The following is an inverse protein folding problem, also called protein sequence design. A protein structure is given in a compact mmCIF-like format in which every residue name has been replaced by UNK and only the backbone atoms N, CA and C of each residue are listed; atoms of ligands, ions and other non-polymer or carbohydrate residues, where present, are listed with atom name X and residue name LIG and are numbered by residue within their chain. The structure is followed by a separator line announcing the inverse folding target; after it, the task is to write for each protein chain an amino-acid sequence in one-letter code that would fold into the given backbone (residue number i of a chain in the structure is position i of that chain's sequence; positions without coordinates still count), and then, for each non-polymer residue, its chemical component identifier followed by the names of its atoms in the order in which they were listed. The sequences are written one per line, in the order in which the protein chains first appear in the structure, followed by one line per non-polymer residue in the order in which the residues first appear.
data_IF_292536149398
#
_entry.id   IF_292536149398
#
_cell.length_a   1.000
_cell.length_b   1.000
_cell.length_c   1.000
_cell.angle_alpha   90.00
_cell.angle_beta   90.00
_cell.angle_gamma   90.00
#
_symmetry.space_group_name_H-M   'P 1'
#
loop_
_entity.id
_entity.type
_entity.pdbx_description
1 polymer ?
#
# COMPACT_ATOMS: atom_id res chain seq x y z
N UNK A 1 32.97 -18.75 -25.59
CA UNK A 1 31.59 -17.79 -25.00
C UNK A 1 31.08 -17.94 -25.75
N UNK A 2 30.81 -17.77 -27.11
CA UNK A 2 29.68 -18.08 -28.35
C UNK A 2 29.52 -19.53 -27.91
N UNK A 3 29.86 -20.47 -28.10
CA UNK A 3 29.01 -22.43 -27.88
C UNK A 3 28.61 -21.98 -26.06
N UNK A 4 28.42 -21.11 -25.30
CA UNK A 4 28.14 -21.66 -23.98
C UNK A 4 27.00 -20.00 -23.81
N UNK A 5 26.94 -19.19 -24.87
CA UNK A 5 25.88 -18.81 -25.20
C UNK A 5 25.12 -19.17 -26.18
N UNK A 6 25.37 -19.99 -26.68
CA UNK A 6 24.28 -20.98 -28.00
C UNK A 6 23.80 -21.61 -27.31
N UNK A 7 24.29 -22.60 -26.08
CA UNK A 7 23.57 -23.75 -25.79
C UNK A 7 22.90 -23.15 -24.52
N UNK A 8 23.10 -21.79 -23.33
CA UNK A 8 22.05 -21.12 -22.96
C UNK A 8 20.96 -20.73 -23.53
N UNK A 9 21.12 -20.25 -25.12
CA UNK A 9 20.02 -19.95 -25.75
C UNK A 9 19.21 -20.86 -25.87
N UNK A 10 19.19 -22.35 -26.37
CA UNK A 10 18.83 -23.27 -26.39
C UNK A 10 17.83 -23.88 -25.43
N UNK A 11 18.69 -23.62 -24.39
CA UNK A 11 17.67 -23.63 -23.01
C UNK A 11 16.83 -23.24 -22.37
N UNK A 12 17.45 -21.87 -22.76
CA UNK A 12 16.57 -20.62 -22.10
C UNK A 12 14.57 -20.74 -22.63
N UNK A 13 15.44 -21.30 -24.51
CA UNK A 13 14.10 -20.87 -25.62
C UNK A 13 13.02 -21.72 -24.85
N UNK A 14 12.91 -23.13 -24.35
CA UNK A 14 11.67 -23.46 -24.04
C UNK A 14 11.66 -22.84 -22.48
N UNK A 15 12.26 -22.94 -21.70
CA UNK A 15 12.03 -22.05 -20.44
C UNK A 15 10.91 -20.54 -20.84
N UNK A 16 11.55 -19.69 -21.62
CA UNK A 16 10.71 -18.48 -22.05
C UNK A 16 9.55 -18.93 -23.04
N UNK A 17 9.46 -19.66 -23.50
CA UNK A 17 8.48 -20.58 -24.56
C UNK A 17 7.43 -20.74 -23.27
N UNK A 18 7.43 -21.61 -22.28
CA UNK A 18 6.85 -22.43 -20.95
C UNK A 18 6.30 -20.95 -20.39
N UNK A 19 7.38 -19.81 -19.92
CA UNK A 19 7.00 -18.53 -19.39
C UNK A 19 5.43 -18.04 -20.25
N UNK A 20 6.20 -18.17 -21.54
CA UNK A 20 4.84 -17.54 -22.90
C UNK A 20 3.68 -18.60 -22.38
N UNK A 21 3.98 -19.86 -22.46
CA UNK A 21 3.00 -20.56 -21.92
C UNK A 21 1.97 -20.19 -20.62
N UNK A 22 2.64 -20.28 -19.97
CA UNK A 22 1.85 -19.62 -18.79
C UNK A 22 1.33 -18.41 -18.45
N UNK A 23 2.07 -17.09 -19.09
CA UNK A 23 1.60 -16.13 -19.57
C UNK A 23 0.16 -16.08 -20.09
N UNK A 24 0.16 -16.98 -21.27
CA UNK A 24 -1.15 -17.32 -22.49
C UNK A 24 -2.00 -17.54 -21.54
N UNK A 25 -2.04 -18.86 -20.43
CA UNK A 25 -2.85 -19.37 -19.51
C UNK A 25 -3.42 -18.35 -18.53
N UNK A 26 -2.48 -17.36 -18.14
CA UNK A 26 -3.22 -16.55 -16.95
C UNK A 26 -3.92 -15.06 -17.53
N UNK A 27 -3.71 -14.98 -19.25
CA UNK A 27 -4.84 -13.73 -20.12
C UNK A 27 -6.04 -13.67 -18.86
N UNK A 28 -6.80 -14.52 -18.91
CA UNK A 28 -8.03 -14.30 -18.43
C UNK A 28 -8.17 -14.05 -17.13
N UNK A 29 -6.90 -14.31 -16.34
CA UNK A 29 -6.78 -13.51 -15.13
C UNK A 29 -6.33 -12.02 -14.64
N UNK A 30 -5.99 -11.57 -15.85
CA UNK A 30 -4.95 -10.68 -16.04
C UNK A 30 -5.77 -9.50 -16.79
N UNK A 31 -6.59 -9.56 -18.04
CA UNK A 31 -7.16 -8.70 -18.65
C UNK A 31 -8.96 -8.95 -17.86
N UNK A 32 -8.94 -8.02 -18.17
CA UNK A 32 -10.74 -7.97 -17.44
C UNK A 32 -11.31 -8.76 -18.05
N UNK A 33 -12.15 -9.55 -17.74
CA UNK A 33 -13.21 -10.27 -18.55
C UNK A 33 -14.16 -9.34 -19.24
N UNK A 34 -14.93 -9.86 -19.99
CA UNK A 34 -15.79 -8.82 -21.50
C UNK A 34 -16.77 -8.69 -20.46
N UNK A 35 -17.17 -9.72 -19.73
CA UNK A 35 -18.70 -9.57 -18.41
C UNK A 35 -18.25 -8.45 -17.55
N UNK A 36 -16.69 -8.59 -16.60
CA UNK A 36 -16.75 -6.93 -15.82
C UNK A 36 -16.56 -6.14 -16.74
N UNK A 37 -16.19 -5.69 -17.60
CA UNK A 37 -15.86 -4.21 -18.45
C UNK A 37 -17.96 -3.82 -19.29
N UNK A 38 -18.56 -4.57 -19.01
CA UNK A 38 -20.06 -4.85 -19.17
C UNK A 38 -20.56 -4.61 -17.92
N UNK A 39 -20.36 -4.78 -17.08
CA UNK A 39 -20.67 -4.47 -15.70
C UNK A 39 -20.42 -2.72 -14.76
N UNK A 40 -19.29 -3.09 -15.20
CA UNK A 40 -18.89 -1.68 -14.90
C UNK A 40 -19.49 -0.29 -15.82
N UNK A 41 -19.94 -0.40 -16.84
CA UNK A 41 -20.70 0.96 -17.37
C UNK A 41 -21.99 0.41 -16.98
N UNK A 42 -22.41 -0.48 -15.98
CA UNK A 42 -23.98 -0.50 -14.86
C UNK A 42 -23.82 -0.21 -13.66
N UNK A 43 -22.24 0.00 -12.78
CA UNK A 43 -22.51 0.28 -11.45
C UNK A 43 -22.36 1.93 -11.13
N UNK A 44 -23.86 1.98 -11.15
CA UNK A 44 -23.67 3.94 -10.55
C UNK A 44 -22.71 3.58 -8.88
N UNK A 45 -22.42 4.64 -8.88
CA UNK A 45 -21.84 5.16 -7.30
C UNK A 45 -22.87 5.05 -6.45
N UNK A 46 -23.45 4.41 -5.76
CA UNK A 46 -24.26 4.33 -4.50
C UNK A 46 -23.72 5.08 -3.60
N UNK A 47 -23.89 6.26 -3.48
CA UNK A 47 -23.52 7.60 -2.31
C UNK A 47 -23.93 6.99 -1.63
N UNK A 48 -23.07 6.49 -0.27
CA UNK A 48 -23.51 6.11 1.22
C UNK A 48 -24.39 7.84 1.65
N UNK A 49 -25.23 7.21 1.29
CA UNK A 49 -26.94 7.95 2.00
C UNK A 49 -28.08 7.25 2.85
N UNK A 50 -27.40 6.51 4.29
CA UNK A 50 -28.41 6.52 5.42
C UNK A 50 -29.34 5.99 4.95
N UNK A 51 -29.45 4.59 5.67
CA UNK A 51 -30.85 3.56 5.82
C UNK A 51 -32.14 4.04 4.50
N UNK A 52 -32.65 2.53 4.79
CA UNK A 52 -32.93 1.66 5.48
C UNK A 52 -33.74 0.00 4.34
N UNK A 53 -33.49 -0.96 4.72
CA UNK A 53 -34.42 -1.95 3.98
C UNK A 53 -33.43 -1.88 2.30
N UNK A 54 -32.39 -2.56 2.47
CA UNK A 54 -31.98 -3.40 1.60
C UNK A 54 -31.46 -5.18 1.31
N UNK A 55 -31.95 -5.97 2.41
CA UNK A 55 -31.77 -7.17 2.43
C UNK A 55 -32.41 -7.85 1.13
N UNK A 56 -31.40 -7.92 -0.45
CA UNK A 56 -31.38 -8.92 -1.05
C UNK A 56 -30.01 -9.60 -1.27
N UNK A 57 -30.27 -10.63 -1.47
CA UNK A 57 -29.45 -12.08 -1.42
C UNK A 57 -28.48 -12.12 -2.53
N UNK A 58 -27.25 -11.32 -2.19
CA UNK A 58 -26.24 -11.92 -3.67
C UNK A 58 -25.59 -13.39 -2.53
N UNK A 59 -25.98 -14.48 -3.21
CA UNK A 59 -25.56 -15.61 -3.74
C UNK A 59 -23.89 -15.99 -3.66
N UNK A 60 -22.95 -16.46 -3.35
CA UNK A 60 -21.87 -17.03 -3.55
C UNK A 60 -21.01 -16.79 -4.02
N UNK A 61 -20.11 -17.60 -2.68
CA UNK A 61 -18.53 -17.70 -3.08
C UNK A 61 -17.32 -16.27 -3.27
N UNK A 62 -17.13 -15.44 -2.18
CA UNK A 62 -16.33 -15.20 -1.90
C UNK A 62 -15.46 -15.06 -0.61
N UNK A 63 -14.87 -16.41 -0.94
CA UNK A 63 -13.55 -16.99 0.18
C UNK A 63 -12.56 -16.24 0.67
N UNK A 64 -12.85 -14.77 0.55
CA UNK A 64 -11.85 -13.59 1.17
C UNK A 64 -12.15 -12.90 2.66
N UNK A 65 -11.52 -13.05 3.69
CA UNK A 65 -11.72 -12.64 4.78
C UNK A 65 -12.30 -11.39 4.50
N UNK A 66 -11.64 -10.47 3.31
CA UNK A 66 -12.58 -9.25 3.19
C UNK A 66 -13.71 -8.97 3.15
N UNK A 67 -14.90 -9.45 2.45
CA UNK A 67 -16.10 -9.18 2.52
C UNK A 67 -17.11 -9.35 4.15
N UNK A 68 -16.39 -10.54 5.10
CA UNK A 68 -16.35 -10.43 6.29
C UNK A 68 -16.39 -9.04 7.09
N UNK A 69 -15.38 -8.89 6.93
CA UNK A 69 -14.69 -7.57 8.18
C UNK A 69 -16.29 -6.42 7.03
N UNK A 70 -15.68 -6.40 5.55
CA UNK A 70 -16.93 -5.12 5.65
C UNK A 70 -18.15 -5.74 6.45
N UNK A 71 -19.09 -6.53 6.17
CA UNK A 71 -20.39 -6.77 6.89
C UNK A 71 -19.94 -6.48 8.82
N UNK A 72 -18.95 -6.75 9.08
CA UNK A 72 -18.91 -6.95 10.38
C UNK A 72 -18.86 -4.79 10.58
N UNK A 73 -17.75 -4.06 10.03
CA UNK A 73 -18.16 -2.93 10.20
C UNK A 73 -19.17 -2.30 10.02
N UNK A 74 -19.98 -2.55 9.24
CA UNK A 74 -21.72 -1.81 8.70
C UNK A 74 -22.23 -1.88 10.59
N UNK A 75 -23.16 -0.57 10.49
CA UNK A 75 -24.03 -0.61 12.04
C UNK A 75 -25.13 -1.45 12.28
N UNK A 76 -25.10 -2.07 13.65
CA UNK A 76 -25.97 -2.82 13.66
C UNK A 76 -25.44 -4.14 13.76
N UNK A 77 -24.14 -4.67 13.28
CA UNK A 77 -23.37 -5.73 12.85
C UNK A 77 -23.21 -6.53 14.55
N UNK A 78 -23.15 -5.73 15.96
CA UNK A 78 -22.92 -6.30 17.14
C UNK A 78 -21.65 -6.15 17.33
N UNK A 79 -20.77 -6.22 16.49
CA UNK A 79 -18.78 -6.13 16.42
C UNK A 79 -18.77 -4.58 16.72
N UNK A 80 -18.32 -4.15 18.10
CA UNK A 80 -17.35 -3.07 18.44
C UNK A 80 -15.89 -2.76 17.90
N UNK A 81 -15.93 -1.59 17.12
CA UNK A 81 -14.69 -1.14 16.74
C UNK A 81 -14.38 0.07 17.08
N UNK A 82 -13.12 -0.33 17.89
CA UNK A 82 -12.75 0.94 18.85
C UNK A 82 -11.53 0.68 18.50
N UNK A 83 -10.94 2.25 18.45
CA UNK A 83 -9.53 3.33 18.31
C UNK A 83 -8.75 3.15 19.43
N UNK A 84 -7.52 2.55 18.95
CA UNK A 84 -6.57 2.63 19.59
C UNK A 84 -5.57 3.47 19.84
N UNK A 85 -4.75 4.29 20.19
CA UNK A 85 -3.33 4.55 20.03
C UNK A 85 -2.26 4.07 20.36
N UNK A 86 -1.35 3.70 19.43
CA UNK A 86 -0.54 2.36 19.81
C UNK A 86 1.32 3.53 19.73
N UNK A 87 1.93 3.13 20.21
CA UNK A 87 3.23 3.68 20.47
C UNK A 87 3.29 5.23 21.53
N UNK A 88 4.68 5.47 21.32
CA UNK A 88 4.86 6.51 22.48
C UNK A 88 4.95 8.18 21.90
N UNK A 89 4.66 8.47 22.74
CA UNK A 89 4.52 10.26 22.74
C UNK A 89 4.37 11.01 21.37
N UNK A 90 4.97 11.66 20.30
CA UNK A 90 5.19 11.72 18.94
C UNK A 90 5.15 10.84 17.90
N UNK A 91 5.28 9.71 18.21
CA UNK A 91 4.97 8.22 16.85
C UNK A 91 4.06 6.99 17.37
N UNK A 92 3.22 7.88 17.90
CA UNK A 92 1.82 6.80 18.44
C UNK A 92 1.21 7.18 16.74
N UNK A 93 0.27 5.81 16.68
CA UNK A 93 -0.22 5.36 15.51
C UNK A 93 -1.75 5.47 15.74
N UNK A 94 -2.87 5.73 15.36
CA UNK A 94 -4.20 5.35 15.90
C UNK A 94 -4.58 4.16 14.80
N UNK A 95 -5.21 2.83 15.44
CA UNK A 95 -4.87 1.65 14.69
C UNK A 95 -6.94 1.35 15.24
N UNK A 96 -7.26 0.95 14.54
CA UNK A 96 -8.62 0.37 14.12
C UNK A 96 -8.58 -1.67 14.95
N UNK A 97 -9.44 -1.52 16.05
CA UNK A 97 -9.67 -3.13 16.84
C UNK A 97 -10.86 -3.39 16.90
N UNK A 98 -11.24 -4.77 16.46
CA UNK A 98 -12.46 -5.14 17.02
C UNK A 98 -11.65 -6.97 17.85
N UNK A 99 -12.97 -7.28 18.80
CA UNK A 99 -12.57 -8.42 19.91
C UNK A 99 -12.87 -9.52 18.95
N UNK A 100 -12.05 -10.51 18.88
CA UNK A 100 -12.27 -12.06 18.64
C UNK A 100 -13.73 -12.73 19.37
N UNK A 101 -14.01 -12.45 20.78
CA UNK A 101 -15.37 -13.15 21.06
C UNK A 101 -16.72 -12.21 20.54
N UNK A 102 -16.49 -10.85 19.85
CA UNK A 102 -17.57 -10.69 19.77
C UNK A 102 -17.59 -10.91 17.91
N UNK A 103 -16.72 -10.98 17.43
CA UNK A 103 -16.09 -11.62 15.83
C UNK A 103 -16.71 -13.16 15.68
N UNK A 104 -16.47 -13.64 16.87
CA UNK A 104 -16.73 -15.41 16.89
C UNK A 104 -19.01 -15.16 16.92
N UNK A 105 -18.88 -14.30 18.15
CA UNK A 105 -20.58 -14.48 17.63
C UNK A 105 -21.17 -14.01 16.49
N UNK A 106 -20.65 -12.63 15.97
CA UNK A 106 -20.91 -12.35 15.02
C UNK A 106 -21.37 -13.48 13.60
N UNK A 107 -20.17 -14.46 13.18
CA UNK A 107 -20.12 -15.05 12.32
C UNK A 107 -21.47 -16.59 12.97
N UNK A 108 -21.77 -16.63 13.97
CA UNK A 108 -22.78 -17.53 14.10
C UNK A 108 -24.24 -16.67 14.19
N UNK A 109 -24.33 -15.69 14.30
CA UNK A 109 -25.86 -14.81 14.39
C UNK A 109 -25.86 -14.30 13.14
N UNK A 110 -25.08 -14.32 12.19
CA UNK A 110 -24.88 -13.90 11.00
C UNK A 110 -25.26 -15.44 9.74
N UNK A 111 -25.14 -16.46 10.59
CA UNK A 111 -25.48 -17.66 9.70
C UNK A 111 -24.16 -17.90 8.74
N UNK A 112 -23.07 -17.27 9.16
CA UNK A 112 -21.87 -17.79 8.08
C UNK A 112 -20.93 -18.27 8.73
N UNK A 113 -21.54 -18.94 9.69
CA UNK A 113 -20.65 -20.01 10.46
C UNK A 113 -21.70 -20.95 11.37
N UNK A 114 -21.42 -22.57 11.68
CA UNK A 114 -22.33 -23.46 11.85
C UNK A 114 -22.30 -23.14 13.34
N UNK A 115 -20.98 -23.29 14.07
CA UNK A 115 -20.36 -23.33 15.06
C UNK A 115 -19.76 -22.19 15.84
N UNK A 116 -19.32 -22.90 16.86
CA UNK A 116 -18.21 -21.63 17.57
C UNK A 116 -16.70 -22.32 17.06
N UNK A 117 -16.69 -23.70 16.50
CA UNK A 117 -15.23 -23.79 16.12
C UNK A 117 -14.82 -23.49 14.85
N UNK A 118 -16.00 -23.56 14.09
CA UNK A 118 -15.75 -23.26 12.80
C UNK A 118 -15.47 -22.06 12.62
N UNK A 119 -16.34 -20.81 13.59
CA UNK A 119 -16.25 -19.26 13.33
C UNK A 119 -14.69 -19.26 14.00
N UNK A 120 -13.99 -19.56 14.95
CA UNK A 120 -12.57 -20.22 15.03
C UNK A 120 -11.44 -19.86 14.52
N UNK A 121 -11.78 -21.49 13.87
CA UNK A 121 -11.09 -21.74 12.14
C UNK A 121 -11.36 -20.67 11.59
N UNK A 122 -12.12 -20.15 10.83
CA UNK A 122 -12.36 -18.46 10.08
C UNK A 122 -11.66 -17.79 10.32
N UNK A 123 -11.83 -17.53 11.69
CA UNK A 123 -10.18 -16.37 12.20
C UNK A 123 -9.33 -17.12 12.13
N UNK A 124 -9.27 -18.03 12.73
CA UNK A 124 -7.56 -18.07 12.28
C UNK A 124 -6.99 -18.33 10.72
N UNK A 125 -7.94 -19.22 9.99
CA UNK A 125 -7.65 -18.70 8.22
C UNK A 125 -7.67 -17.48 7.84
N UNK A 126 -8.80 -16.39 8.21
CA UNK A 126 -7.96 -14.95 8.17
C UNK A 126 -6.59 -14.58 9.09
N UNK A 127 -6.28 -14.72 10.04
CA UNK A 127 -4.93 -14.59 10.66
C UNK A 127 -4.13 -15.06 9.60
N UNK A 128 -3.89 -16.49 9.55
CA UNK A 128 -2.63 -17.06 8.29
C UNK A 128 -2.76 -16.51 7.26
N UNK A 129 -4.20 -16.05 6.46
CA UNK A 129 -4.13 -14.85 5.08
C UNK A 129 -3.88 -13.50 5.72
N UNK A 130 -3.12 -13.14 6.73
CA UNK A 130 -3.00 -11.55 7.42
C UNK A 130 -4.03 -10.64 6.83
N UNK A 131 -5.30 -11.39 6.81
CA UNK A 131 -6.72 -10.31 7.02
C UNK A 131 -6.76 -9.58 8.31
N UNK A 132 -6.43 -10.10 9.65
CA UNK A 132 -6.64 -9.34 10.70
C UNK A 132 -5.39 -10.06 10.63
N UNK A 133 -4.94 -9.11 11.96
CA UNK A 133 -3.59 -9.03 13.23
C UNK A 133 -4.00 -8.82 14.62
N UNK A 134 -3.73 -10.18 14.94
CA UNK A 134 -3.63 -9.97 16.19
C UNK A 134 -2.39 -8.84 16.79
N UNK A 135 -3.52 -8.15 17.59
CA UNK A 135 -2.39 -6.89 18.50
C UNK A 135 -2.50 -7.67 20.27
N UNK A 136 -1.46 -7.69 20.77
CA UNK A 136 -1.05 -8.38 22.27
C UNK A 136 -1.40 -6.71 22.81
N UNK A 137 -2.19 -6.63 23.67
CA UNK A 137 -2.92 -5.40 24.46
C UNK A 137 -1.35 -5.33 25.74
N UNK A 138 -0.74 -6.14 26.22
CA UNK A 138 0.28 -6.20 26.92
C UNK A 138 1.69 -5.43 26.76
N UNK A 139 1.84 -5.38 24.53
CA UNK A 139 2.67 -4.56 24.56
C UNK A 139 2.69 -3.33 24.05
N UNK A 140 1.31 -3.12 24.41
CA UNK A 140 0.76 -1.95 24.26
C UNK A 140 1.06 -0.41 25.73
N UNK A 141 1.25 -1.06 26.76
CA UNK A 141 0.52 -0.76 28.36
C UNK A 141 2.33 0.16 28.37
N UNK A 142 3.05 0.19 27.95
CA UNK A 142 4.80 0.34 28.47
C UNK A 142 4.56 2.52 28.09
N UNK A 143 4.21 2.73 29.22
CA UNK A 143 3.93 4.20 29.34
C UNK A 143 3.20 4.27 30.36
N UNK A 144 3.86 5.47 31.63
CA UNK A 144 3.62 5.77 33.03
C UNK A 144 2.01 6.79 32.62
N UNK A 145 0.95 6.47 32.38
CA UNK A 145 -0.30 7.12 33.04
C UNK A 145 -1.44 6.40 32.83
N UNK A 146 -1.84 5.75 33.63
CA UNK A 146 -3.22 5.31 33.55
C UNK A 146 -4.00 5.90 33.22
N UNK A 147 -4.40 6.46 32.38
CA UNK A 147 -5.93 7.24 32.16
C UNK A 147 -6.18 6.90 30.41
N UNK A 148 -6.98 5.83 30.20
CA UNK A 148 -7.65 5.76 29.00
C UNK A 148 -8.83 6.55 28.76
N UNK A 149 -9.41 7.28 27.73
CA UNK A 149 -10.04 7.94 27.68
C UNK A 149 -10.88 6.97 26.61
N UNK A 150 -11.42 5.84 27.85
CA UNK A 150 -12.89 5.71 26.88
C UNK A 150 -12.69 3.67 27.75
N UNK A 151 -13.61 4.07 28.82
CA UNK A 151 -13.70 2.89 30.09
C UNK A 151 -13.22 1.37 29.23
N UNK A 152 -11.72 1.28 29.21
CA UNK A 152 -11.52 -0.49 28.98
C UNK A 152 -11.14 -0.86 29.87
N UNK A 153 -12.01 -2.08 29.94
CA UNK A 153 -11.44 -3.07 31.41
C UNK A 153 -10.67 -3.96 30.44
N UNK A 154 -8.82 -3.49 31.06
CA UNK A 154 -8.01 -4.28 30.53
C UNK A 154 -8.20 -5.46 31.14
N UNK A 155 -8.76 -5.58 32.52
CA UNK A 155 -8.71 -7.26 33.27
C UNK A 155 -9.56 -8.38 32.30
N UNK A 156 -9.97 -8.62 30.76
CA UNK A 156 -10.27 -8.97 30.41
C UNK A 156 -8.78 -9.87 29.14
N UNK A 157 -8.63 -11.31 29.39
CA UNK A 157 -7.72 -11.18 28.28
C UNK A 157 -8.11 -11.82 27.07
N UNK A 158 -8.82 -10.55 26.56
CA UNK A 158 -9.52 -10.90 24.90
C UNK A 158 -8.80 -9.77 24.03
N UNK A 159 -8.16 -11.27 23.40
CA UNK A 159 -7.24 -10.80 22.16
C UNK A 159 -8.12 -10.30 20.99
N UNK A 160 -7.06 -9.17 20.57
CA UNK A 160 -8.11 -7.93 19.95
C UNK A 160 -6.98 -8.35 18.64
N UNK A 161 -8.34 -8.16 17.20
CA UNK A 161 -7.68 -7.88 16.10
C UNK A 161 -7.69 -6.43 15.58
N UNK A 162 -6.48 -6.09 14.61
CA UNK A 162 -6.41 -5.29 13.54
C UNK A 162 -7.19 -5.40 12.13
N UNK A 163 -8.02 -4.93 11.18
CA UNK A 163 -7.98 -5.34 10.10
C UNK A 163 -6.83 -4.83 9.29
N UNK A 164 -5.99 -5.60 8.61
CA UNK A 164 -4.58 -5.35 7.70
C UNK A 164 -5.41 -4.93 6.02
N UNK A 165 -4.59 -3.56 6.06
CA UNK A 165 -4.56 -3.02 4.62
C UNK A 165 -4.20 -3.62 3.11
N UNK A 166 -4.74 -4.59 2.55
CA UNK A 166 -3.61 -5.03 0.95
C UNK A 166 -2.66 -3.83 1.04
N UNK A 167 -3.14 -2.77 0.50
CA UNK A 167 -2.11 -1.67 0.23
C UNK A 167 -1.46 -0.96 1.07
N UNK A 168 -1.64 -1.41 2.92
CA UNK A 168 -0.83 -1.26 3.86
C UNK A 168 0.35 -0.45 3.45
N UNK A 169 0.01 1.14 3.79
CA UNK A 169 1.66 2.22 3.92
C UNK A 169 2.26 2.00 5.08
N UNK A 170 3.74 1.90 5.22
CA UNK A 170 4.60 2.39 5.69
C UNK A 170 5.73 3.44 5.69
N UNK A 171 5.45 3.93 6.66
CA UNK A 171 6.61 5.22 6.75
C UNK A 171 8.10 4.69 7.11
N UNK A 172 9.03 4.93 6.39
CA UNK A 172 10.54 4.66 6.68
C UNK A 172 11.41 5.55 7.37
N UNK A 173 12.04 5.70 8.52
CA UNK A 173 12.79 6.61 8.74
C UNK A 173 13.90 6.51 8.46
N UNK A 174 14.81 5.71 8.06
CA UNK A 174 16.16 5.82 6.94
C UNK A 174 16.21 5.38 5.55
N UNK A 175 17.11 5.56 4.88
CA UNK A 175 17.32 4.69 3.42
C UNK A 175 17.37 3.21 3.81
N UNK A 176 18.32 2.91 4.71
CA UNK A 176 18.37 1.46 5.13
C UNK A 176 17.20 0.78 5.00
N UNK A 177 16.12 1.10 5.62
CA UNK A 177 14.54 0.83 5.98
C UNK A 177 13.77 0.57 4.69
N UNK A 178 14.52 1.15 3.46
CA UNK A 178 13.84 0.54 1.93
C UNK A 178 13.81 -0.87 1.66
N UNK A 179 15.51 -1.29 2.53
CA UNK A 179 15.77 -3.04 2.06
C UNK A 179 15.35 -4.29 3.08
N UNK A 180 14.77 -3.41 4.40
CA UNK A 180 14.93 -4.49 5.52
C UNK A 180 13.96 -5.06 5.41
N UNK A 181 13.68 -6.20 5.22
CA UNK A 181 12.72 -7.06 5.96
C UNK A 181 11.46 -6.66 6.78
N UNK A 182 10.12 -6.60 6.37
CA UNK A 182 8.92 -6.27 7.01
C UNK A 182 7.87 -7.04 6.53
N UNK A 183 6.85 -6.87 7.66
CA UNK A 183 5.56 -7.38 7.65
C UNK A 183 4.81 -6.18 6.99
N UNK A 184 4.21 -6.41 5.82
CA UNK A 184 3.81 -5.26 5.18
C UNK A 184 2.41 -5.40 4.37
N UNK A 185 1.32 -4.95 4.66
CA UNK A 185 -0.39 -5.57 3.89
C UNK A 185 -0.80 -6.77 4.15
N UNK A 186 -0.55 -7.91 3.57
CA UNK A 186 -1.02 -9.45 3.02
C UNK A 186 0.39 -10.20 3.38
N UNK A 187 1.40 -9.76 2.99
CA UNK A 187 2.61 -10.78 2.75
C UNK A 187 3.64 -10.26 4.30
N UNK A 188 4.70 -10.80 4.69
CA UNK A 188 5.47 -10.59 5.15
C UNK A 188 7.09 -11.25 4.22
N UNK A 189 7.50 -9.63 3.79
CA UNK A 189 8.80 -9.98 3.57
C UNK A 189 10.19 -9.86 3.49
N UNK A 190 11.44 -9.99 3.17
CA UNK A 190 12.77 -10.30 3.08
C UNK A 190 13.80 -9.34 2.00
N UNK A 191 14.85 -8.89 2.74
CA UNK A 191 15.90 -8.84 1.45
C UNK A 191 15.73 -9.69 0.19
N UNK A 192 15.89 -9.30 -1.03
CA UNK A 192 16.36 -9.95 -1.82
C UNK A 192 17.36 -10.94 -1.75
N UNK A 193 17.20 -12.16 -2.21
CA UNK A 193 18.50 -13.02 -2.14
C UNK A 193 18.62 -14.03 -3.46
N UNK A 194 19.44 -14.31 -3.89
CA UNK A 194 19.71 -14.77 -5.02
C UNK A 194 19.46 -16.27 -4.47
N UNK A 195 20.18 -16.68 -3.23
CA UNK A 195 19.73 -18.21 -2.83
C UNK A 195 18.31 -18.52 -2.50
N UNK A 196 17.63 -18.25 -1.82
CA UNK A 196 16.13 -17.95 -1.94
C UNK A 196 15.65 -18.51 -3.35
N UNK A 197 15.70 -17.33 -4.20
CA UNK A 197 15.58 -17.48 -6.10
C UNK A 197 15.77 -18.74 -6.02
N UNK A 198 17.06 -19.46 -5.99
CA UNK A 198 18.14 -20.28 -6.83
C UNK A 198 17.26 -21.67 -5.90
N UNK A 199 16.60 -21.29 -4.40
CA UNK A 199 16.30 -22.47 -4.23
C UNK A 199 14.84 -23.05 -4.58
N UNK A 200 13.87 -21.79 -4.22
CA UNK A 200 12.84 -22.03 -5.22
C UNK A 200 12.58 -22.17 -7.02
N UNK A 201 13.49 -22.22 -7.28
CA UNK A 201 14.00 -22.64 -9.59
C UNK A 201 14.33 -23.84 -9.09
N UNK A 202 15.02 -24.30 -7.94
CA UNK A 202 15.82 -26.00 -8.20
C UNK A 202 14.45 -26.75 -8.08
N UNK A 203 13.41 -26.81 -7.14
CA UNK A 203 12.48 -27.78 -7.20
C UNK A 203 11.84 -27.76 -8.50
N UNK A 204 11.35 -26.85 -8.87
CA UNK A 204 10.74 -26.75 -10.52
C UNK A 204 11.78 -27.49 -11.59
N UNK A 205 13.16 -26.94 -11.53
CA UNK A 205 14.09 -27.31 -13.25
C UNK A 205 14.27 -28.98 -12.45
N UNK A 206 14.68 -29.37 -11.31
CA UNK A 206 14.68 -30.45 -11.13
C UNK A 206 13.26 -31.65 -10.88
N UNK A 207 12.47 -30.78 -11.54
CA UNK A 207 11.02 -31.70 -11.47
C UNK A 207 11.05 -31.86 -13.09
N UNK A 208 11.60 -30.93 -13.77
CA UNK A 208 11.39 -31.36 -15.68
C UNK A 208 12.53 -31.59 -15.92
N UNK A 209 13.43 -31.73 -15.12
CA UNK A 209 14.81 -32.26 -16.26
C UNK A 209 15.51 -32.76 -15.28
N UNK A 210 15.71 -33.19 -14.32
CA UNK A 210 16.50 -33.79 -13.29
C UNK A 210 17.52 -33.31 -12.83
N UNK A 211 18.76 -33.70 -12.37
CA UNK A 211 20.03 -33.31 -11.68
C UNK A 211 20.68 -32.52 -13.14
N UNK A 212 20.67 -33.15 -14.22
CA UNK A 212 21.41 -32.60 -15.73
C UNK A 212 21.45 -31.08 -15.72
N UNK A 213 20.00 -31.06 -16.01
CA UNK A 213 19.35 -29.74 -16.31
C UNK A 213 19.60 -28.85 -15.01
N UNK A 214 19.26 -29.12 -13.70
CA UNK A 214 19.83 -28.50 -12.34
C UNK A 214 21.15 -27.67 -12.68
N UNK A 215 22.04 -28.53 -12.74
CA UNK A 215 23.35 -28.13 -13.41
C UNK A 215 23.89 -27.17 -14.01
N UNK A 216 22.98 -27.44 -15.33
CA UNK A 216 22.95 -26.55 -16.15
C UNK A 216 22.67 -24.97 -15.74
N UNK A 217 21.58 -25.43 -15.02
CA UNK A 217 20.35 -23.91 -14.68
C UNK A 217 21.66 -23.37 -13.67
N UNK A 218 21.99 -23.93 -12.89
CA UNK A 218 23.02 -23.18 -11.56
C UNK A 218 24.38 -22.80 -12.60
N UNK A 219 25.14 -23.15 -13.46
CA UNK A 219 26.00 -22.86 -14.15
C UNK A 219 25.87 -21.78 -14.87
N UNK A 220 24.64 -21.76 -14.99
CA UNK A 220 24.06 -20.40 -16.52
C UNK A 220 23.65 -19.17 -15.71
N UNK A 221 23.24 -19.50 -13.89
CA UNK A 221 22.78 -18.25 -13.05
C UNK A 221 21.42 -18.23 -13.75
N UNK A 222 20.70 -19.51 -14.14
CA UNK A 222 19.13 -18.82 -14.44
C UNK A 222 18.40 -18.16 -13.63
N UNK A 223 18.86 -18.69 -12.68
CA UNK A 223 17.43 -17.87 -11.65
C UNK A 223 17.34 -16.14 -11.97
N UNK A 224 18.83 -16.13 -11.60
CA UNK A 224 19.56 -14.55 -12.19
C UNK A 224 18.64 -14.09 -13.32
N UNK A 225 18.52 -14.84 -14.39
CA UNK A 225 18.16 -14.53 -15.73
C UNK A 225 17.00 -14.65 -15.97
N UNK A 226 16.43 -15.05 -15.58
CA UNK A 226 14.37 -15.31 -15.27
C UNK A 226 14.08 -14.45 -14.42
N UNK A 227 14.83 -13.64 -13.16
CA UNK A 227 14.04 -12.90 -12.49
C UNK A 227 14.66 -11.57 -13.32
N UNK A 228 15.36 -11.35 -13.63
CA UNK A 228 15.84 -10.15 -15.20
C UNK A 228 14.65 -10.05 -16.04
N UNK A 229 14.24 -11.11 -17.00
CA UNK A 229 13.60 -11.43 -18.01
C UNK A 229 12.26 -10.78 -17.48
N UNK A 230 11.44 -11.43 -16.14
CA UNK A 230 10.32 -11.26 -15.50
C UNK A 230 10.00 -9.25 -15.36
N UNK A 231 11.53 -8.78 -14.36
CA UNK A 231 11.50 -7.93 -14.03
C UNK A 231 11.55 -6.73 -14.83
N UNK A 232 11.99 -7.13 -16.31
CA UNK A 232 11.90 -6.42 -17.43
C UNK A 232 10.64 -6.80 -18.31
N UNK A 233 9.80 -7.62 -18.01
CA UNK A 233 8.70 -7.59 -19.05
C UNK A 233 7.59 -6.79 -19.33
N UNK A 234 7.60 -6.43 -20.32
CA UNK A 234 6.14 -5.29 -20.68
C UNK A 234 4.75 -6.23 -20.69
N UNK A 235 3.70 -5.81 -20.28
CA UNK A 235 2.52 -6.02 -20.38
C UNK A 235 2.04 -6.11 -21.79
N UNK A 236 0.56 -7.09 -21.90
CA UNK A 236 0.27 -7.05 -23.48
C UNK A 236 0.00 -5.73 -23.52
N UNK A 237 -1.21 -5.35 -22.67
CA UNK A 237 -1.24 -3.72 -22.79
C UNK A 237 -0.89 -2.78 -23.42
N UNK A 238 0.86 -2.97 -23.47
CA UNK A 238 1.49 -1.65 -23.54
C UNK A 238 2.43 -2.44 -25.18
N UNK A 239 2.38 -3.31 -25.29
CA UNK A 239 2.63 -3.26 -26.92
C UNK A 239 2.05 -3.83 -27.87
N UNK A 240 0.33 -3.66 -27.98
CA UNK A 240 -0.21 -3.46 -28.76
C UNK A 240 -0.55 -2.20 -29.60
N UNK A 241 -0.46 -2.35 -30.67
CA UNK A 241 -0.99 -0.59 -31.28
C UNK A 241 -1.88 -0.16 -31.01
N UNK A 242 -2.74 -0.41 -30.29
CA UNK A 242 -3.74 0.34 -29.76
C UNK A 242 -3.66 1.16 -28.49
N UNK A 243 -3.25 1.88 -28.00
CA UNK A 243 -2.94 2.19 -26.75
C UNK A 243 -3.97 1.55 -25.67
N UNK A 244 -3.16 1.73 -24.10
CA UNK A 244 -3.87 0.65 -23.03
C UNK A 244 -5.34 1.87 -22.76
N UNK A 245 -6.20 1.84 -23.68
CA UNK A 245 -7.43 2.32 -22.95
C UNK A 245 -8.60 1.86 -22.29
N UNK A 246 -8.90 2.30 -21.37
CA UNK A 246 -9.55 2.01 -20.05
C UNK A 246 -10.64 3.03 -19.99
N UNK A 247 -11.52 1.76 -19.95
CA UNK A 247 -13.71 2.61 -19.64
C UNK A 247 -13.69 3.07 -18.36
N UNK A 248 -14.03 4.13 -18.35
CA UNK A 248 -13.77 4.70 -16.83
C UNK A 248 -14.95 6.36 -17.36
N UNK A 249 -16.30 5.86 -16.47
CA UNK A 249 -17.11 6.18 -16.67
C UNK A 249 -18.35 6.14 -18.19
N UNK A 250 -18.01 5.69 -18.87
CA UNK A 250 -18.06 5.18 -20.06
C UNK A 250 -17.53 6.00 -21.09
N UNK A 251 -16.26 6.57 -20.64
CA UNK A 251 -15.16 7.47 -21.56
C UNK A 251 -13.92 6.20 -21.36
N UNK A 252 -13.48 6.06 -22.81
CA UNK A 252 -12.06 6.26 -23.09
C UNK A 252 -11.42 6.94 -22.16
N UNK A 253 -10.32 6.90 -21.45
CA UNK A 253 -9.27 7.41 -20.96
C UNK A 253 -8.17 6.74 -20.79
N UNK A 254 -6.84 7.15 -20.90
CA UNK A 254 -5.54 6.64 -20.45
C UNK A 254 -5.28 7.01 -19.14
N UNK A 255 -4.98 5.58 -18.69
CA UNK A 255 -4.87 5.56 -17.36
C UNK A 255 -3.74 6.55 -17.03
N UNK A 256 -2.95 7.18 -15.88
CA UNK A 256 -1.95 8.00 -15.44
C UNK A 256 -0.78 6.98 -15.68
N UNK A 257 0.22 8.14 -16.11
CA UNK A 257 1.46 7.77 -15.50
C UNK A 257 1.90 6.75 -14.46
N UNK A 258 1.30 7.42 -13.11
CA UNK A 258 1.39 6.84 -11.99
C UNK A 258 0.61 4.79 -12.25
N UNK A 259 -0.44 4.76 -12.57
CA UNK A 259 -1.13 4.22 -12.21
C UNK A 259 -0.69 3.08 -13.26
N UNK A 260 -0.33 3.53 -13.98
CA UNK A 260 0.38 2.50 -15.36
C UNK A 260 1.43 2.03 -14.81
N UNK A 261 2.62 2.57 -14.30
CA UNK A 261 3.68 2.47 -13.56
C UNK A 261 3.14 0.72 -12.25
N UNK A 262 2.21 1.20 -11.91
CA UNK A 262 1.17 0.04 -10.83
C UNK A 262 1.36 -1.08 -11.04
N UNK A 263 0.65 -1.08 -12.63
CA UNK A 263 -0.05 -1.83 -13.67
C UNK A 263 0.73 -2.80 -13.77
N UNK A 264 1.93 -2.03 -14.49
CA UNK A 264 3.25 -3.42 -14.86
C UNK A 264 3.54 -4.02 -13.72
N UNK A 265 4.06 -3.52 -12.55
CA UNK A 265 4.24 -4.30 -11.48
C UNK A 265 3.75 -4.98 -10.79
N UNK A 266 2.33 -5.18 -10.60
CA UNK A 266 1.02 -6.02 -10.57
C UNK A 266 1.36 -6.49 -11.42
N UNK A 267 1.25 -6.93 -13.05
CA UNK A 267 1.57 -7.86 -13.62
C UNK A 267 2.78 -8.28 -13.41
N UNK A 268 4.25 -8.14 -13.18
CA UNK A 268 4.88 -8.60 -13.16
C UNK A 268 5.23 -9.55 -12.14
N UNK A 269 4.37 -9.32 -10.42
CA UNK A 269 4.10 -10.15 -9.25
C UNK A 269 3.15 -11.10 -9.75
N UNK A 270 2.14 -11.13 -10.53
CA UNK A 270 1.40 -11.76 -10.40
C UNK A 270 1.85 -13.35 -11.71
N UNK A 271 3.11 -12.60 -12.59
CA UNK A 271 4.18 -13.59 -13.35
C UNK A 271 4.76 -14.56 -11.90
N UNK A 272 5.40 -13.37 -11.20
CA UNK A 272 6.54 -14.17 -10.23
C UNK A 272 5.19 -15.42 -9.34
N UNK A 273 4.34 -14.96 -9.02
CA UNK A 273 3.38 -15.89 -8.11
C UNK A 273 2.87 -16.99 -9.16
N UNK A 274 2.43 -16.57 -10.54
CA UNK A 274 2.22 -17.97 -11.24
C UNK A 274 3.21 -19.21 -11.19
N UNK A 275 4.21 -18.67 -11.01
CA UNK A 275 5.80 -19.46 -11.27
C UNK A 275 6.04 -19.96 -10.15
N UNK A 276 5.68 -19.86 -8.62
CA UNK A 276 6.02 -19.85 -7.45
C UNK A 276 7.36 -19.85 -6.90
N UNK A 277 7.44 -18.08 -7.75
CA UNK A 277 9.02 -18.00 -7.44
C UNK A 277 8.52 -16.67 -5.95
N UNK A 278 9.50 -16.84 -5.48
CA UNK A 278 9.33 -15.75 -3.71
C UNK A 278 9.70 -14.13 -4.44
N UNK A 279 9.62 -13.81 -5.37
CA UNK A 279 10.55 -12.36 -5.42
C UNK A 279 9.15 -11.39 -5.81
N UNK A 280 8.82 -10.41 -5.33
CA UNK A 280 7.75 -9.87 -5.06
C UNK A 280 8.15 -8.40 -5.48
N UNK A 281 8.22 -7.25 -5.69
CA UNK A 281 8.19 -5.44 -6.43
C UNK A 281 7.38 -4.76 -4.98
N UNK A 282 8.07 -4.17 -4.21
CA UNK A 282 7.11 -3.17 -3.21
C UNK A 282 7.27 -2.03 -4.05
N UNK A 283 6.36 -0.68 -4.22
CA UNK A 283 6.45 0.43 -3.99
C UNK A 283 6.85 1.27 -3.00
N UNK A 284 7.83 2.37 -3.52
CA UNK A 284 8.44 2.96 -2.63
C UNK A 284 8.31 4.82 -3.66
N UNK A 285 7.83 5.30 -2.54
CA UNK A 285 7.69 6.88 -2.81
C UNK A 285 8.57 7.58 -1.70
N UNK A 286 9.52 8.64 -2.22
CA UNK A 286 10.12 9.49 -1.78
C UNK A 286 9.67 10.73 -1.52
N UNK A 287 9.89 11.75 -1.04
CA UNK A 287 9.17 12.53 -0.46
C UNK A 287 10.41 13.76 -0.12
N UNK A 288 10.30 15.05 -1.03
CA UNK A 288 11.60 15.84 -0.80
C UNK A 288 10.95 17.12 -0.55
N UNK A 289 11.22 17.80 0.64
CA UNK A 289 10.51 19.29 0.86
C UNK A 289 11.83 19.79 0.59
N UNK A 290 12.20 20.54 -0.48
CA UNK A 290 13.29 21.07 -0.65
C UNK A 290 13.30 22.49 -0.03
N UNK A 291 12.22 23.47 -0.78
CA UNK A 291 11.76 25.12 -0.46
C UNK A 291 10.50 25.43 0.41
N UNK A 292 10.73 26.63 1.11
CA UNK A 292 9.51 27.43 1.42
C UNK A 292 9.49 28.77 1.28
N UNK A 293 8.68 29.08 0.48
CA UNK A 293 8.32 30.79 0.20
C UNK A 293 7.35 31.49 0.60
N UNK A 294 7.42 32.72 1.17
CA UNK A 294 6.32 33.51 2.07
C UNK A 294 6.87 33.62 3.19
N UNK A 295 8.19 33.24 3.93
CA UNK A 295 8.39 33.54 5.09
C UNK A 295 8.06 34.62 5.67
N UNK A 296 7.55 35.62 5.44
CA UNK A 296 7.15 36.62 5.83
C UNK A 296 5.77 35.97 6.94
N UNK A 297 5.86 35.86 8.47
CA UNK A 297 5.22 36.41 9.27
C UNK A 297 4.50 37.10 9.37
N UNK A 298 3.40 37.69 10.34
CA UNK A 298 2.83 38.65 10.79
C UNK A 298 3.87 39.15 12.00
N UNK A 299 4.64 40.16 11.85
CA UNK A 299 5.58 39.89 13.46
C UNK A 299 7.39 39.87 12.80
N UNK A 300 7.88 39.96 11.21
CA UNK A 300 8.90 40.76 11.09
C UNK A 300 9.80 39.61 11.17
N UNK A 301 10.11 38.30 11.86
CA UNK A 301 11.22 37.52 11.88
C UNK A 301 11.46 37.19 10.50
N UNK A 302 12.89 37.17 9.90
CA UNK A 302 13.43 36.52 9.24
C UNK A 302 13.54 34.94 8.52
N UNK A 303 13.38 34.35 9.91
CA UNK A 303 13.69 32.88 10.44
C UNK A 303 12.61 32.25 11.05
N UNK A 304 11.71 31.11 11.01
CA UNK A 304 11.11 30.36 11.47
C UNK A 304 11.91 29.01 11.43
N UNK A 305 11.26 28.00 12.76
CA UNK A 305 11.49 26.78 12.69
C UNK A 305 10.36 25.40 12.32
N UNK A 306 10.25 25.44 11.08
CA UNK A 306 9.30 24.13 10.48
C UNK A 306 9.44 22.89 10.31
N UNK A 307 8.03 22.10 11.07
CA UNK A 307 8.14 20.47 10.09
C UNK A 307 6.94 20.42 9.41
N UNK A 308 6.97 19.47 8.62
CA UNK A 308 5.47 19.34 8.51
C UNK A 308 5.79 17.24 8.40
N UNK A 309 3.65 17.12 8.34
CA UNK A 309 3.43 16.00 8.89
C UNK A 309 3.01 15.74 7.26
N UNK A 310 3.10 14.39 6.51
CA UNK A 310 3.09 13.83 6.03
C UNK A 310 2.46 12.60 5.37
N UNK A 311 1.08 12.04 4.96
CA UNK A 311 0.27 11.24 4.33
C UNK A 311 0.19 10.85 3.40
N UNK A 312 1.01 9.62 2.95
CA UNK A 312 0.45 8.98 2.35
C UNK A 312 -0.90 7.87 1.68
N UNK A 313 -1.86 8.96 1.72
CA UNK A 313 -3.59 8.70 1.46
C UNK A 313 -4.42 8.19 -0.04
N UNK A 314 -5.24 7.73 0.09
CA UNK A 314 -6.31 7.25 -1.12
C UNK A 314 -6.94 8.37 -1.50
N UNK A 315 -7.51 8.42 -2.41
CA UNK A 315 -8.40 9.26 -3.50
C UNK A 315 -9.76 9.39 -2.13
N UNK A 316 -10.41 10.77 -1.55
CA UNK A 316 -11.33 10.86 -0.68
C UNK A 316 -11.11 10.27 0.81
N UNK A 317 -9.56 10.01 1.27
CA UNK A 317 -9.43 9.93 2.74
C UNK A 317 -9.49 11.65 2.96
N UNK A 318 -10.63 11.85 3.85
CA UNK A 318 -10.58 13.28 4.06
C UNK A 318 -9.97 13.68 5.79
N UNK A 319 -9.63 12.31 6.41
CA UNK A 319 -9.19 12.99 7.77
C UNK A 319 -8.22 13.99 7.52
N UNK A 320 -8.33 14.46 8.87
CA UNK A 320 -7.15 16.00 8.89
C UNK A 320 -5.78 15.25 9.54
N UNK A 321 -4.66 15.88 8.96
CA UNK A 321 -3.48 15.24 8.99
C UNK A 321 -3.14 15.88 10.42
N UNK A 322 -3.08 15.58 11.74
CA UNK A 322 -2.39 16.53 13.11
C UNK A 322 -1.66 15.53 13.58
N UNK A 323 -0.57 16.05 14.55
CA UNK A 323 0.13 15.26 15.26
C UNK A 323 -0.70 14.18 16.30
N UNK A 324 -2.19 14.58 16.84
CA UNK A 324 -2.88 14.02 17.09
C UNK A 324 -3.60 12.77 16.70
N UNK A 325 -3.49 12.91 15.32
CA UNK A 325 -4.57 11.85 14.35
C UNK A 325 -3.86 11.01 13.62
N UNK A 326 -2.26 10.96 13.90
CA UNK A 326 -1.53 10.25 12.92
C UNK A 326 -1.66 8.58 13.01
N UNK A 327 -1.66 7.89 11.65
CA UNK A 327 -1.95 6.64 11.74
C UNK A 327 -0.78 6.15 10.79
N UNK A 328 -0.35 4.69 10.01
CA UNK A 328 0.27 4.16 10.21
C UNK A 328 1.10 4.85 9.11
N UNK A 329 0.12 5.15 8.00
CA UNK A 329 0.47 5.69 6.64
C UNK A 329 1.21 7.18 6.72
N UNK A 330 1.53 7.68 7.87
CA UNK A 330 1.70 8.95 8.25
C UNK A 330 3.46 9.33 9.02
N UNK A 331 3.90 10.34 8.65
CA UNK A 331 5.39 10.91 9.20
C UNK A 331 5.05 11.98 9.35
N UNK A 332 6.33 11.85 9.85
CA UNK A 332 6.76 13.81 10.49
C UNK A 332 8.16 14.00 10.21
N UNK A 333 8.22 15.19 9.61
CA UNK A 333 9.79 15.73 9.44
C UNK A 333 10.35 15.87 10.72
N UNK A 334 11.76 15.89 10.72
CA UNK A 334 12.18 17.24 11.92
C UNK A 334 12.18 18.11 11.60
N UNK A 335 11.86 19.33 12.82
CA UNK A 335 11.61 20.46 12.57
C UNK A 335 12.99 21.38 12.06
N UNK A 336 13.06 22.16 11.84
CA UNK A 336 14.42 22.73 10.79
C UNK A 336 14.43 24.03 10.82
N UNK A 337 15.37 24.77 11.03
CA UNK A 337 14.69 26.60 11.05
C UNK A 337 15.36 26.94 10.04
N UNK A 338 14.44 27.43 8.97
CA UNK A 338 14.85 27.82 7.49
C UNK A 338 14.39 29.46 8.15
N UNK A 339 15.48 30.18 7.12
CA UNK A 339 16.08 31.85 7.16
C UNK A 339 15.78 31.98 5.60
N UNK A 340 15.50 33.17 5.45
CA UNK A 340 15.49 33.86 4.33
C UNK A 340 16.97 34.27 4.05
N UNK A 341 17.59 34.03 2.90
CA UNK A 341 19.12 34.48 2.58
C UNK A 341 18.48 35.53 1.55
N UNK A 342 17.72 36.07 0.97
CA UNK A 342 17.51 37.14 -0.16
C UNK A 342 16.05 37.25 0.04
N UNK A 343 15.82 38.38 -0.48
CA UNK A 343 14.52 39.56 -0.75
C UNK A 343 12.95 39.15 -0.19
N UNK A 344 12.07 39.59 -0.11
CA UNK A 344 11.05 39.02 0.68
C UNK A 344 10.50 37.54 0.07
N UNK A 345 10.43 37.56 -1.08
CA UNK A 345 9.99 36.38 -1.81
C UNK A 345 10.64 35.15 -2.24
N UNK A 346 11.56 35.48 -1.78
CA UNK A 346 12.90 34.53 -2.05
C UNK A 346 12.51 32.73 -1.12
N UNK A 347 12.93 31.73 -2.20
CA UNK A 347 12.71 30.40 -1.56
C UNK A 347 13.70 30.57 -0.34
N UNK A 348 13.20 29.78 0.47
CA UNK A 348 14.28 29.21 1.75
C UNK A 348 14.01 27.99 1.64
N UNK A 349 15.50 27.31 1.92
CA UNK A 349 15.92 25.81 2.05
C UNK A 349 15.86 25.14 3.10
N UNK A 350 15.01 23.89 2.57
CA UNK A 350 13.87 22.98 3.90
C UNK A 350 15.26 22.13 3.81
N UNK A 351 15.41 21.50 2.79
CA UNK A 351 15.85 20.00 2.75
C UNK A 351 15.23 18.71 3.54
N UNK A 352 14.23 18.69 3.63
CA UNK A 352 13.79 17.77 4.46
C UNK A 352 13.15 15.98 3.38
N UNK A 353 13.08 15.13 3.82
CA UNK A 353 13.14 14.09 3.51
C UNK A 353 11.88 13.33 4.27
N UNK A 354 11.44 12.13 3.28
CA UNK A 354 10.10 10.95 3.73
C UNK A 354 10.38 9.77 3.02
N UNK A 355 10.10 8.73 3.23
CA UNK A 355 10.06 7.74 2.74
C UNK A 355 9.04 7.10 3.07
N UNK A 356 7.98 6.22 1.70
CA UNK A 356 6.84 5.79 2.37
C UNK A 356 7.31 3.99 0.90
N UNK A 357 6.91 3.22 1.88
CA UNK A 357 6.58 1.99 1.25
C UNK A 357 5.33 1.43 1.39
N UNK A 358 4.97 1.26 0.37
CA UNK A 358 3.36 -0.60 0.25
C UNK A 358 3.69 -1.24 -0.74
N UNK A 359 3.10 -2.28 -0.49
CA UNK A 359 2.99 -3.89 -1.16
C UNK A 359 2.15 -3.17 -3.01
N UNK A 360 2.52 -4.50 -3.11
CA UNK A 360 1.77 -4.63 -4.48
C UNK A 360 1.44 -6.32 -4.33
N UNK A 361 -0.18 -5.95 -3.86
CA UNK A 361 -0.71 -7.05 -3.56
C UNK A 361 -1.11 -7.74 -4.54
N UNK A 362 -0.94 -9.23 -4.43
CA UNK A 362 -1.44 -10.62 -4.92
C UNK A 362 -3.20 -10.59 -5.24
N UNK A 363 -4.00 -10.40 -4.34
CA UNK A 363 -4.96 -10.58 -4.66
C UNK A 363 -5.81 -9.42 -4.79
N UNK A 364 -5.47 -8.61 -5.72
CA UNK A 364 -6.06 -7.93 -6.56
C UNK A 364 -5.46 -8.09 -8.15
N UNK A 365 -6.78 -7.38 -9.10
CA UNK A 365 -6.23 -7.08 -10.63
C UNK A 365 -5.14 -6.42 -10.83
N UNK A 366 -4.35 -6.33 -12.21
CA UNK A 366 -3.42 -5.99 -12.76
C UNK A 366 -3.75 -4.09 -12.44
N UNK A 367 -5.33 -3.55 -12.45
CA UNK A 367 -5.92 -2.59 -12.41
C UNK A 367 -5.80 -2.18 -10.90
N UNK A 368 -5.20 -2.66 -10.31
CA UNK A 368 -5.06 -2.47 -8.44
C UNK A 368 -6.36 -2.47 -7.70
N UNK A 369 -7.46 -3.01 -8.50
CA UNK A 369 -9.24 -3.31 -7.86
C UNK A 369 -8.89 -4.56 -7.43
N UNK A 370 -9.67 -5.02 -6.50
CA UNK A 370 -10.02 -5.81 -5.27
C UNK A 370 -10.61 -6.97 -6.20
N UNK A 371 -10.88 -8.60 -6.34
CA UNK A 371 -11.44 -9.27 -6.82
C UNK A 371 -13.37 -9.30 -6.76
N UNK A 372 -13.28 -8.49 -5.51
CA UNK A 372 -14.81 -8.55 -4.77
C UNK A 372 -15.82 -7.68 -5.83
N UNK A 373 -17.19 -8.44 -6.02
CA UNK A 373 -17.84 -8.05 -6.74
C UNK A 373 -18.33 -6.77 -6.88
N UNK A 374 -18.13 -6.29 -5.28
CA UNK A 374 -18.66 -5.16 -4.92
C UNK A 374 -17.82 -3.58 -5.47
N UNK A 375 -16.56 -4.06 -5.31
CA UNK A 375 -15.49 -3.14 -5.61
C UNK A 375 -15.58 -1.57 -4.71
N UNK A 376 -15.76 -1.77 -3.13
CA UNK A 376 -16.34 -1.13 -2.40
C UNK A 376 -15.63 -0.96 -0.79
N UNK A 377 -15.46 0.55 -1.25
CA UNK A 377 -14.70 1.35 0.03
C UNK A 377 -13.59 0.99 0.72
N UNK A 378 -13.10 -0.46 1.44
CA UNK A 378 -12.20 -0.87 2.10
C UNK A 378 -10.96 -0.91 0.73
N UNK A 379 -11.33 -1.11 -0.50
CA UNK A 379 -10.14 -1.72 -1.30
C UNK A 379 -10.12 -0.48 -2.29
N UNK A 380 -9.87 0.74 -1.93
CA UNK A 380 -10.19 1.87 -2.96
C UNK A 380 -8.66 1.82 -4.05
N UNK A 381 -7.68 0.90 -4.04
CA UNK A 381 -6.77 1.13 -4.69
C UNK A 381 -5.10 1.23 -4.20
N UNK A 382 -4.38 1.66 -5.12
CA UNK A 382 -2.77 2.49 -4.11
C UNK A 382 -3.17 3.53 -4.03
N UNK A 383 -2.46 4.24 -3.01
CA UNK A 383 -2.61 5.66 -2.40
C UNK A 383 -2.46 5.72 -3.83
N UNK A 384 -2.73 7.55 -3.60
CA UNK A 384 -2.51 8.09 -5.40
C UNK A 384 -2.69 9.69 -4.70
N UNK A 385 -2.54 10.21 -3.65
CA UNK A 385 -2.23 11.34 -3.14
C UNK A 385 -1.34 11.63 -1.83
N UNK A 386 -0.73 12.07 -2.11
CA UNK A 386 0.40 13.29 -0.78
C UNK A 386 -0.58 14.22 0.23
N UNK A 387 -1.10 13.79 0.98
CA UNK A 387 -1.26 15.06 1.83
C UNK A 387 -0.16 15.36 2.86
N UNK A 388 -0.04 16.74 3.13
CA UNK A 388 1.47 17.85 3.38
C UNK A 388 0.38 18.47 4.20
N UNK A 389 0.60 18.54 5.73
CA UNK A 389 0.52 20.11 6.48
C UNK A 389 1.48 20.60 7.11
N UNK A 390 1.95 21.72 7.25
CA UNK A 390 3.00 22.24 7.89
C UNK A 390 3.01 23.19 8.80
N UNK A 391 3.70 23.31 9.80
CA UNK A 391 4.11 23.78 11.29
C UNK A 391 5.16 24.20 11.43
N UNK A 392 4.94 25.76 11.83
CA UNK A 392 5.91 26.15 13.04
C UNK A 392 5.78 25.80 13.91
N UNK A 393 7.07 25.45 14.38
CA UNK A 393 7.24 24.87 15.56
C UNK A 393 7.60 26.13 16.80
N UNK A 394 6.62 26.28 17.97
CA UNK A 394 6.67 27.17 18.78
C UNK A 394 7.06 26.79 20.07
N UNK A 395 7.58 27.37 21.26
CA UNK A 395 7.34 27.05 22.31
C UNK A 395 6.23 26.79 23.32
N UNK A 396 4.92 27.41 23.20
CA UNK A 396 4.15 27.27 23.85
C UNK A 396 2.92 26.45 22.81
N UNK A 397 2.76 26.99 21.52
CA UNK A 397 2.08 25.99 20.41
C UNK A 397 2.40 25.70 19.55
N UNK A 398 2.46 25.01 18.95
CA UNK A 398 2.85 24.60 17.22
C UNK A 398 2.12 25.36 16.46
N UNK A 399 2.24 26.47 14.97
CA UNK A 399 1.31 27.25 14.33
C UNK A 399 1.58 26.53 13.18
N UNK A 400 0.15 26.33 12.93
CA UNK A 400 -0.35 25.60 11.41
C UNK A 400 -0.47 26.51 10.46
N UNK A 401 0.98 26.41 9.18
CA UNK A 401 1.30 27.56 8.34
C UNK A 401 0.26 27.13 7.42
N UNK A 402 -0.75 25.58 6.97
CA UNK A 402 -1.00 25.67 5.91
C UNK A 402 -0.82 23.91 5.63
N UNK A 403 -1.90 23.71 4.74
CA UNK A 403 -1.85 22.20 3.98
C UNK A 403 -2.45 22.36 3.02
N UNK A 404 -1.60 20.95 1.97
CA UNK A 404 -2.16 20.88 0.78
C UNK A 404 -2.34 19.23 0.89
N UNK A 405 -2.85 18.80 -0.67
CA UNK A 405 -3.41 17.94 -1.25
C UNK A 405 -2.21 17.41 -2.50
N UNK A 406 -1.26 16.52 -2.99
CA UNK A 406 -0.34 16.62 -4.04
C UNK A 406 -0.66 15.76 -4.83
N UNK A 407 -1.24 15.33 -6.05
CA UNK A 407 -1.77 14.18 -7.02
C UNK A 407 -0.48 13.47 -7.45
N UNK A 408 -0.64 11.86 -7.59
CA UNK A 408 0.67 11.58 -7.66
C UNK A 408 0.58 10.76 -9.16
N UNK A 409 -0.40 11.46 -10.03
CA UNK A 409 -0.92 11.03 -11.08
C UNK A 409 0.29 11.54 -12.31
N UNK A 410 1.34 12.06 -11.86
CA UNK A 410 1.86 12.37 -12.94
C UNK A 410 3.19 11.82 -12.45
N UNK A 411 3.25 10.83 -12.14
CA UNK A 411 4.64 10.69 -11.53
C UNK A 411 5.02 9.23 -12.28
N UNK A 412 5.71 8.86 -12.93
CA UNK A 412 5.81 7.60 -13.58
C UNK A 412 6.84 6.61 -12.97
N UNK A 413 7.06 5.43 -12.76
CA UNK A 413 8.37 4.81 -12.86
C UNK A 413 9.72 4.92 -12.75
N UNK A 414 10.68 5.83 -12.08
CA UNK A 414 11.88 6.16 -11.96
C UNK A 414 11.96 7.60 -12.70
N UNK A 415 10.61 8.65 -12.58
CA UNK A 415 10.54 9.55 -12.87
C UNK A 415 9.97 10.49 -11.54
N UNK A 416 10.32 11.98 -11.73
CA UNK A 416 10.23 12.61 -10.74
C UNK A 416 8.89 13.74 -10.89
N UNK A 417 8.36 14.07 -10.23
CA UNK A 417 7.42 15.12 -10.42
C UNK A 417 8.00 16.32 -8.88
N UNK A 418 8.07 17.60 -10.07
CA UNK A 418 8.56 19.02 -8.79
C UNK A 418 7.63 19.64 -8.85
N UNK A 419 7.01 20.05 -8.01
CA UNK A 419 6.14 21.66 -8.63
C UNK A 419 5.84 22.35 -6.45
N UNK A 420 5.55 23.93 -6.71
CA UNK A 420 5.14 24.41 -6.39
C UNK A 420 4.18 24.49 -5.57
N UNK A 421 3.67 23.66 -4.35
CA UNK A 421 2.08 23.79 -4.01
C UNK A 421 1.88 24.63 -2.74
N UNK A 422 0.57 25.69 -3.30
CA UNK A 422 -0.01 26.11 -2.45
C UNK A 422 -0.41 25.80 -1.39
N UNK A 423 0.09 25.91 0.01
CA UNK A 423 -0.75 25.74 1.53
C UNK A 423 -1.83 26.44 1.52
N UNK A 424 -3.13 25.92 1.59
CA UNK A 424 -3.96 26.37 2.24
C UNK A 424 -4.10 26.01 4.03
N UNK A 425 -4.50 27.70 4.27
CA UNK A 425 -4.29 28.03 6.17
C UNK A 425 -6.35 27.85 5.46
N UNK A 426 -6.92 27.08 6.88
CA UNK A 426 -8.24 27.41 6.82
C UNK A 426 -8.51 28.53 7.94
N UNK A 427 -8.64 29.59 7.08
CA UNK A 427 -9.32 30.96 7.90
C UNK A 427 -7.98 32.25 8.07
N UNK A 428 -7.38 32.29 7.36
CA UNK A 428 -6.62 33.56 7.57
C UNK A 428 -6.40 34.20 6.16
N UNK A 429 -7.16 35.58 6.02
CA UNK A 429 -6.98 36.22 5.11
C UNK A 429 -5.51 36.77 5.24
N UNK A 430 -4.80 36.50 4.25
CA UNK A 430 -3.47 37.38 3.88
C UNK A 430 -2.35 37.30 3.14
N UNK A 431 -1.85 35.66 4.03
CA UNK A 431 -0.72 34.98 3.41
C UNK A 431 -0.66 33.54 2.81
N UNK A 432 -0.42 33.25 1.62
CA UNK A 432 -0.16 31.63 0.83
C UNK A 432 0.79 31.57 1.03
N UNK A 433 1.21 30.61 1.84
CA UNK A 433 2.25 30.10 1.90
C UNK A 433 2.91 28.95 0.66
N UNK A 434 3.83 28.40 0.51
CA UNK A 434 4.13 27.82 -0.98
C UNK A 434 5.29 26.45 -0.39
N UNK A 435 5.02 25.30 -0.61
CA UNK A 435 6.21 24.62 -0.51
C UNK A 435 6.81 23.79 -2.12
N UNK A 436 7.90 23.92 -2.33
CA UNK A 436 8.52 23.45 -3.19
C UNK A 436 8.73 21.69 -2.91
N UNK A 437 8.35 20.73 -3.32
CA UNK A 437 7.71 19.29 -3.19
C UNK A 437 8.73 18.81 -4.31
N UNK A 438 9.50 17.50 -4.12
CA UNK A 438 9.77 16.65 -5.03
C UNK A 438 8.98 15.25 -4.75
N UNK A 439 8.94 14.34 -5.63
CA UNK A 439 8.18 13.33 -5.26
C UNK A 439 8.72 12.40 -6.22
N UNK A 440 9.15 11.12 -5.67
CA UNK A 440 10.11 10.04 -6.87
C UNK A 440 8.95 8.81 -6.12
N UNK A 441 8.84 7.93 -7.28
CA UNK A 441 8.66 6.77 -7.44
C UNK A 441 9.43 5.62 -8.36
N UNK A 442 9.98 4.48 -7.18
CA UNK A 442 10.65 3.28 -7.46
C UNK A 442 10.12 2.26 -7.38
N UNK A 443 10.61 1.04 -7.73
CA UNK A 443 9.90 -0.40 -7.79
C UNK A 443 11.33 -1.32 -7.00
N UNK A 444 11.14 -1.57 -5.70
CA UNK A 444 12.06 -2.58 -5.20
C UNK A 444 12.03 -3.93 -5.13
N UNK A 445 12.58 -4.85 -5.64
CA UNK A 445 12.00 -6.57 -5.78
C UNK A 445 12.72 -6.86 -4.59
N UNK A 446 11.95 -7.71 -3.45
CA UNK A 446 11.97 -8.33 -2.27
C UNK A 446 11.65 -9.74 -2.66
N UNK A 447 11.87 -10.58 -1.45
CA UNK A 447 11.65 -11.89 -1.82
C UNK A 447 10.72 -11.86 -0.04
N UNK A 448 9.49 -12.87 -0.84
CA UNK A 448 8.60 -13.87 0.33
C UNK A 448 9.49 -14.02 1.22
N UNK A 449 8.94 -13.95 2.93
CA UNK A 449 9.65 -14.32 3.62
C UNK A 449 8.89 -15.99 4.06
N UNK A 450 10.02 -17.30 4.36
CA UNK A 450 8.98 -18.57 4.64
C UNK A 450 8.05 -18.53 5.61
N UNK A 451 7.01 -19.03 4.93
CA UNK A 451 5.79 -19.06 6.11
C UNK A 451 5.94 -20.21 6.82
N UNK A 452 5.96 -19.39 8.08
CA UNK A 452 6.18 -20.25 9.26
C UNK A 452 5.36 -21.22 9.61
#
# INVERSE_FOLDING_TARGET
IEEMYAVASRLMRPLLSWCRAQEIAIVHDLAPSTSQIARGAASLPVAVAVSDTAIEAAGSCVDGGDAVIRRMIQPGSGVGFRTLRVGEGNDSAIVVLFSKRQAISWFISSGSEKDKTDAASRLELMQTRRVIEPIDMKQLVIGKSGVFAGGVDLNGEDIRYRFVDPWEVEALESKEGEFMGAVLGREAYTTFSVNTVAKACETAIRKLGGLHLLGLWTLSKGGICLTKALASVHPPWELDAGSDLQMRGGKATQPSPYINSIRQHLYRNALFRRLDLPQRFLALVQVELLDLKNLTAPGGSSSLTAYAMLRLKRQGSGAPLTLKARTLDSASTQPRKIGKSSGPNAPASWGSLVRFRFPLPEDVHCDGLSFDRDREALFKGPPCELQVSVYEKKFMSDIFLGGADVKLDALASGGQLEEWVPLRAAGSDGITWFARIRLTLRFELMCLADKK
#
